data_IF_153331331206
#
_entry.id   IF_153331331206
#
_cell.length_a   1.000
_cell.length_b   1.000
_cell.length_c   1.000
_cell.angle_alpha   90.00
_cell.angle_beta   90.00
_cell.angle_gamma   90.00
#
_symmetry.space_group_name_H-M   'P 1'
#
loop_
_entity.id
_entity.type
_entity.pdbx_description
1 polymer ?
#
# COMPACT_ATOMS: atom_id res chain seq x y z
N UNK A 1 30.27 -45.49 -3.16
CA UNK A 1 29.32 -44.96 -3.83
C UNK A 1 29.13 -43.53 -2.92
N UNK A 2 29.85 -42.63 -3.01
CA UNK A 2 29.21 -41.26 -2.72
C UNK A 2 28.23 -40.35 -3.02
N UNK A 3 27.25 -40.36 -2.13
CA UNK A 3 25.82 -39.44 -2.56
C UNK A 3 26.46 -37.99 -2.41
N UNK A 4 26.46 -37.14 -3.35
CA UNK A 4 26.98 -35.98 -4.05
C UNK A 4 24.97 -35.02 -3.37
N UNK A 5 24.73 -34.41 -2.12
CA UNK A 5 23.74 -33.69 -2.17
C UNK A 5 23.76 -32.41 -2.59
N UNK A 6 23.20 -32.20 -3.69
CA UNK A 6 23.35 -31.33 -4.65
C UNK A 6 22.10 -30.16 -3.89
N UNK A 7 22.39 -29.48 -3.31
CA UNK A 7 21.76 -28.29 -2.19
C UNK A 7 20.80 -27.35 -3.70
N UNK A 8 19.88 -27.24 -3.64
CA UNK A 8 18.71 -26.31 -4.27
C UNK A 8 18.93 -25.27 -3.71
N UNK A 9 19.53 -24.33 -4.62
CA UNK A 9 19.37 -22.30 -4.44
C UNK A 9 17.94 -22.11 -3.74
N UNK A 10 17.80 -22.09 -2.46
CA UNK A 10 16.50 -21.47 -2.32
C UNK A 10 16.54 -19.54 -2.93
N UNK A 11 15.74 -19.84 -4.08
CA UNK A 11 15.66 -18.30 -4.43
C UNK A 11 14.91 -17.15 -3.31
N UNK A 12 15.92 -16.29 -2.85
CA UNK A 12 15.31 -15.30 -1.81
C UNK A 12 14.90 -14.46 -2.83
N UNK A 13 13.67 -14.65 -2.93
CA UNK A 13 12.34 -13.37 -3.56
C UNK A 13 12.85 -12.36 -2.60
N UNK A 14 13.84 -11.45 -3.39
CA UNK A 14 13.87 -10.11 -2.28
C UNK A 14 12.65 -9.52 -2.83
N UNK A 15 11.61 -9.26 -2.08
CA UNK A 15 10.71 -8.16 -1.81
C UNK A 15 10.84 -6.61 -2.20
N UNK A 16 11.32 -6.43 -3.48
CA UNK A 16 11.30 -4.72 -3.79
C UNK A 16 10.80 -3.92 -3.00
N UNK A 17 11.09 -3.26 -2.26
CA UNK A 17 9.99 -2.35 -1.22
C UNK A 17 9.31 -1.56 -2.49
N UNK A 18 8.14 -1.94 -2.69
CA UNK A 18 7.12 -1.02 -3.74
C UNK A 18 7.37 0.56 -2.82
N UNK A 19 7.10 1.66 -3.99
CA UNK A 19 7.32 2.60 -3.61
C UNK A 19 5.79 2.66 -2.98
N UNK A 20 5.30 3.22 -1.67
CA UNK A 20 3.88 3.88 -1.40
C UNK A 20 2.94 4.16 -1.97
N UNK A 21 3.44 4.66 -3.12
CA UNK A 21 2.63 5.36 -4.56
C UNK A 21 1.94 4.42 -5.15
N UNK A 22 2.88 3.66 -5.58
CA UNK A 22 2.79 2.46 -6.26
C UNK A 22 1.63 1.20 -6.03
N UNK A 23 1.60 1.37 -4.07
CA UNK A 23 0.49 0.54 -3.34
C UNK A 23 -0.72 1.13 -3.40
N UNK A 24 -1.20 2.60 -3.47
CA UNK A 24 -1.83 2.74 -3.49
C UNK A 24 -2.52 3.16 -5.00
N UNK A 25 -1.80 3.08 -6.00
CA UNK A 25 -2.05 3.04 -7.50
C UNK A 25 -2.62 1.90 -8.15
N UNK A 26 -2.44 0.82 -7.09
CA UNK A 26 -2.85 -0.87 -7.70
C UNK A 26 -3.68 -1.17 -6.62
N UNK A 27 -4.06 -0.18 -5.54
CA UNK A 27 -5.51 -0.52 -4.19
C UNK A 27 -6.42 -0.02 -5.62
N UNK A 28 -5.89 1.53 -5.72
CA UNK A 28 -7.19 2.14 -6.72
C UNK A 28 -7.80 1.16 -8.42
N UNK A 29 -6.56 0.54 -8.64
CA UNK A 29 -6.64 -0.06 -9.88
C UNK A 29 -7.63 -1.53 -9.77
N UNK A 30 -7.34 -2.11 -8.41
CA UNK A 30 -7.95 -2.79 -7.84
C UNK A 30 -9.52 -2.96 -7.50
N UNK A 31 -9.91 -1.79 -6.91
CA UNK A 31 -10.99 -1.30 -6.68
C UNK A 31 -12.35 -1.02 -7.81
N UNK A 32 -10.98 -0.32 -9.05
CA UNK A 32 -11.99 0.06 -9.97
C UNK A 32 -12.23 -1.14 -10.81
N UNK A 33 -11.11 -2.58 -10.74
CA UNK A 33 -11.63 -3.63 -11.53
C UNK A 33 -12.85 -4.76 -10.71
N UNK A 34 -12.76 -4.58 -9.15
CA UNK A 34 -14.01 -5.36 -8.68
C UNK A 34 -15.15 -4.18 -8.75
N UNK A 35 -15.33 -3.10 -8.91
CA UNK A 35 -16.35 -2.25 -9.62
C UNK A 35 -17.11 -2.63 -10.61
N UNK A 36 -16.04 -2.55 -11.53
CA UNK A 36 -16.71 -3.39 -13.09
C UNK A 36 -17.33 -4.70 -12.96
N UNK A 37 -16.32 -5.53 -12.24
CA UNK A 37 -16.95 -7.16 -11.76
C UNK A 37 -18.65 -6.84 -11.20
N UNK A 38 -18.48 -6.39 -10.27
CA UNK A 38 -20.41 -6.08 -9.38
C UNK A 38 -20.83 -5.38 -10.61
N UNK A 39 -20.53 -4.12 -11.61
CA UNK A 39 -21.50 -4.02 -12.58
C UNK A 39 -21.90 -5.23 -13.61
N UNK A 40 -20.75 -5.53 -13.80
CA UNK A 40 -21.14 -6.88 -15.17
C UNK A 40 -21.85 -7.87 -14.60
N UNK A 41 -21.60 -8.28 -13.29
CA UNK A 41 -22.04 -9.02 -12.44
C UNK A 41 -24.25 -8.59 -12.33
N UNK A 42 -24.78 -7.36 -11.93
CA UNK A 42 -25.97 -6.49 -12.29
C UNK A 42 -26.67 -6.75 -12.99
N UNK A 43 -25.72 -6.31 -14.31
CA UNK A 43 -26.59 -6.46 -15.56
C UNK A 43 -26.41 -7.93 -15.74
N UNK A 44 -26.12 -9.04 -16.08
CA UNK A 44 -25.85 -10.43 -16.13
C UNK A 44 -27.43 -11.12 -15.56
N UNK A 45 -27.23 -10.51 -14.60
CA UNK A 45 -28.71 -11.10 -13.62
C UNK A 45 -30.06 -10.41 -14.14
N UNK A 46 -29.78 -8.73 -14.47
CA UNK A 46 -30.85 -7.99 -14.83
C UNK A 46 -31.32 -9.00 -16.10
N UNK A 47 -30.59 -9.38 -16.91
CA UNK A 47 -30.83 -9.57 -17.82
C UNK A 47 -31.21 -11.49 -17.98
N UNK A 48 -30.96 -12.19 -17.35
CA UNK A 48 -31.49 -13.71 -16.73
C UNK A 48 -32.36 -13.41 -15.75
N UNK A 49 -33.39 -12.73 -15.38
CA UNK A 49 -34.05 -12.47 -14.30
C UNK A 49 -34.82 -13.94 -14.28
N UNK A 50 -35.30 -14.31 -15.59
CA UNK A 50 -36.31 -15.12 -15.24
C UNK A 50 -35.43 -16.85 -15.40
N UNK A 51 -34.41 -16.76 -15.79
CA UNK A 51 -33.81 -18.30 -15.11
C UNK A 51 -33.14 -18.35 -13.45
N UNK A 52 -32.65 -17.17 -12.91
CA UNK A 52 -32.94 -17.14 -11.38
C UNK A 52 -33.02 -16.65 -10.52
N UNK A 53 -34.40 -16.61 -10.41
CA UNK A 53 -35.73 -15.75 -9.82
C UNK A 53 -35.03 -15.19 -8.01
N UNK A 54 -34.43 -16.08 -7.24
CA UNK A 54 -33.76 -15.76 -6.29
C UNK A 54 -32.65 -14.98 -6.52
N UNK A 55 -31.81 -15.02 -7.50
CA UNK A 55 -30.29 -14.30 -7.39
C UNK A 55 -30.65 -12.68 -8.40
N UNK A 56 -31.87 -13.03 -9.32
CA UNK A 56 -32.07 -11.66 -10.09
C UNK A 56 -33.25 -11.09 -9.05
N UNK A 57 -34.01 -11.46 -7.83
CA UNK A 57 -34.24 -10.43 -6.99
C UNK A 57 -33.90 -8.75 -7.31
N UNK A 58 -34.72 -8.22 -7.01
CA UNK A 58 -34.44 -6.84 -7.37
C UNK A 58 -33.66 -6.34 -5.67
N UNK A 59 -33.81 -6.82 -4.96
CA UNK A 59 -32.71 -6.57 -3.73
C UNK A 59 -31.70 -7.33 -4.01
N UNK A 60 -30.91 -8.17 -4.62
CA UNK A 60 -29.74 -8.77 -5.11
C UNK A 60 -28.96 -7.57 -6.05
N UNK A 61 -29.81 -7.69 -7.06
CA UNK A 61 -29.61 -6.40 -7.68
C UNK A 61 -28.85 -5.03 -7.36
N UNK A 62 -30.01 -4.65 -6.76
CA UNK A 62 -29.71 -3.54 -5.47
C UNK A 62 -28.28 -3.18 -5.12
N UNK A 63 -28.08 -4.44 -4.15
CA UNK A 63 -26.72 -4.82 -3.46
C UNK A 63 -25.48 -4.79 -4.23
N UNK A 64 -25.96 -5.59 -5.46
CA UNK A 64 -24.70 -5.27 -6.23
C UNK A 64 -24.07 -3.94 -6.93
N UNK A 65 -25.49 -3.21 -7.55
CA UNK A 65 -24.96 -1.73 -7.68
C UNK A 65 -24.88 -0.79 -6.46
N UNK A 66 -24.95 -1.04 -5.18
CA UNK A 66 -24.52 -0.58 -4.33
C UNK A 66 -22.83 -0.83 -4.01
N UNK A 67 -22.44 -2.32 -4.08
CA UNK A 67 -21.24 -2.66 -4.14
C UNK A 67 -20.37 -1.86 -5.20
N UNK A 68 -20.94 -2.02 -6.57
CA UNK A 68 -20.03 -1.14 -7.48
C UNK A 68 -19.83 0.04 -7.41
N UNK A 69 -20.97 0.79 -6.87
CA UNK A 69 -20.84 2.45 -6.13
C UNK A 69 -19.68 2.65 -5.21
N UNK A 70 -19.98 1.61 -4.30
CA UNK A 70 -19.00 2.01 -3.10
C UNK A 70 -17.29 1.70 -3.49
N UNK A 71 -17.58 0.78 -4.14
CA UNK A 71 -15.95 0.27 -5.16
C UNK A 71 -15.30 1.79 -5.85
N UNK A 72 -16.40 1.75 -6.63
CA UNK A 72 -16.12 3.20 -7.74
C UNK A 72 -15.05 4.28 -6.61
N UNK A 73 -16.05 4.84 -5.63
CA UNK A 73 -15.69 5.47 -4.82
C UNK A 73 -14.47 5.88 -3.90
N UNK A 74 -14.37 4.58 -3.95
CA UNK A 74 -12.92 4.04 -2.57
C UNK A 74 -11.45 4.27 -3.94
N UNK A 75 -12.00 3.63 -5.38
CA UNK A 75 -11.01 3.92 -6.30
C UNK A 75 -10.80 5.55 -6.74
N UNK A 76 -11.58 6.50 -6.50
CA UNK A 76 -11.81 7.57 -6.86
C UNK A 76 -10.75 8.21 -6.34
N UNK A 77 -11.77 8.23 -4.57
CA UNK A 77 -10.51 8.73 -3.35
C UNK A 77 -9.16 8.35 -3.52
N UNK A 78 -8.58 6.98 -3.72
CA UNK A 78 -7.63 6.43 -4.22
C UNK A 78 -6.23 7.35 -4.65
N UNK A 79 -7.10 7.85 -6.14
CA UNK A 79 -6.63 8.35 -7.59
C UNK A 79 -6.54 9.88 -6.73
N UNK A 80 -7.36 10.25 -6.44
CA UNK A 80 -7.82 11.99 -6.10
C UNK A 80 -6.79 12.12 -4.69
N UNK A 81 -5.78 11.32 -4.03
CA UNK A 81 -5.51 11.57 -2.60
C UNK A 81 -3.89 12.24 -3.51
N UNK A 82 -3.55 13.33 -3.14
CA UNK A 82 -2.03 13.24 -3.69
C UNK A 82 -0.88 12.86 -2.84
N UNK A 83 -0.45 12.12 -3.47
CA UNK A 83 0.57 11.75 -2.50
C UNK A 83 1.59 12.30 -2.19
N UNK A 84 1.13 12.99 -0.56
CA UNK A 84 2.21 13.83 -0.23
C UNK A 84 3.45 13.35 0.54
N UNK A 85 4.53 13.63 -0.42
CA UNK A 85 5.25 13.39 -0.57
C UNK A 85 6.41 13.99 0.74
N UNK A 86 6.22 14.73 1.81
CA UNK A 86 6.61 15.44 3.09
C UNK A 86 7.02 14.09 4.15
N UNK A 87 7.90 13.51 3.66
CA UNK A 87 8.89 12.72 4.82
C UNK A 87 9.41 13.61 5.42
N UNK A 88 9.16 14.34 6.56
CA UNK A 88 9.56 15.10 7.70
C UNK A 88 10.75 14.29 8.34
N UNK A 89 12.27 14.69 7.92
CA UNK A 89 12.87 13.64 8.68
C UNK A 89 12.81 14.06 10.02
N UNK A 90 12.80 12.65 10.71
CA UNK A 90 12.18 12.42 11.84
C UNK A 90 14.06 12.04 12.59
N UNK A 91 14.23 13.11 12.98
CA UNK A 91 15.08 13.03 14.21
C UNK A 91 15.21 12.07 15.10
N UNK A 92 16.02 11.01 14.55
CA UNK A 92 16.11 9.75 15.68
C UNK A 92 17.04 10.36 16.26
N UNK A 93 16.81 10.75 18.11
CA UNK A 93 17.67 10.67 18.59
C UNK A 93 18.34 9.33 19.05
N UNK A 94 19.40 8.83 18.52
CA UNK A 94 20.36 7.86 18.99
C UNK A 94 20.62 8.09 20.17
N UNK A 95 20.02 8.05 21.18
CA UNK A 95 20.73 8.55 22.65
C UNK A 95 21.87 6.74 22.76
N UNK A 96 22.78 7.53 22.15
CA UNK A 96 24.10 7.04 22.99
C UNK A 96 24.11 6.66 24.30
N UNK A 97 23.84 5.70 25.06
CA UNK A 97 24.13 5.26 26.19
C UNK A 97 25.60 4.97 26.35
N UNK A 98 26.41 6.26 26.89
CA UNK A 98 27.69 6.28 27.47
C UNK A 98 27.72 5.63 28.66
N UNK A 99 28.36 4.21 28.09
CA UNK A 99 29.12 3.39 29.11
C UNK A 99 30.48 4.41 29.36
N UNK A 100 30.37 5.61 30.71
CA UNK A 100 31.66 6.08 30.30
C UNK A 100 32.62 6.28 30.00
N UNK A 101 33.41 7.33 30.09
CA UNK A 101 34.93 7.75 30.18
C UNK A 101 35.88 8.49 29.55
N UNK A 102 36.20 9.63 29.78
CA UNK A 102 37.09 10.47 29.12
C UNK A 102 36.98 11.26 27.76
N UNK A 103 36.21 12.50 28.32
CA UNK A 103 36.60 13.94 27.72
C UNK A 103 37.77 13.93 26.89
N UNK A 104 37.93 14.38 25.91
CA UNK A 104 39.51 15.13 24.98
C UNK A 104 38.54 16.24 24.56
N UNK A 105 39.36 17.41 24.89
CA UNK A 105 38.71 18.25 24.81
C UNK A 105 39.10 18.63 23.25
N UNK A 106 38.97 19.68 22.00
CA UNK A 106 39.39 20.88 21.22
C UNK A 106 39.78 21.65 21.88
N UNK A 107 40.95 22.21 21.90
CA UNK A 107 41.60 23.30 21.94
C UNK A 107 41.14 24.74 21.62
N UNK A 108 40.76 26.13 21.91
CA UNK A 108 40.39 27.04 21.48
C UNK A 108 40.92 27.47 19.96
N UNK A 109 40.30 28.30 19.57
CA UNK A 109 40.49 30.11 19.23
C UNK A 109 39.26 30.69 18.61
N UNK A 110 38.74 31.52 19.09
CA UNK A 110 37.52 32.68 18.79
C UNK A 110 38.51 33.78 18.09
N UNK A 111 37.14 34.07 17.21
CA UNK A 111 37.06 35.47 16.88
C UNK A 111 35.56 35.58 16.32
N UNK A 112 35.14 36.15 17.36
CA UNK A 112 33.93 36.57 16.96
C UNK A 112 34.10 38.57 16.61
N UNK A 113 33.75 38.66 15.30
CA UNK A 113 32.78 40.21 15.27
C UNK A 113 31.76 40.09 14.59
N UNK A 114 31.29 41.10 16.14
CA UNK A 114 29.52 40.99 16.23
C UNK A 114 29.64 43.23 15.51
N UNK A 115 28.37 43.12 14.82
CA UNK A 115 28.63 44.89 14.93
C UNK A 115 26.70 44.46 14.84
#
# INVERSE_FOLDING_TARGET
>A
MKQMITSTPVVRLGVKRLAPHHLWELAGRLFRLNAERWQRRALFYERHRDYFPRLSSGQFIERCRQLEATYRRLAETMFALPAKREWAPVRTMVLHRKQGVRAVLPDHRTLISVR
#
